data_IF_963184812669
#
_entry.id   IF_963184812669
#
_cell.length_a   1.000
_cell.length_b   1.000
_cell.length_c   1.000
_cell.angle_alpha   90.00
_cell.angle_beta   90.00
_cell.angle_gamma   90.00
#
_symmetry.space_group_name_H-M   'P 1'
#
loop_
_entity.id
_entity.type
_entity.pdbx_description
1 polymer ?
#
# COMPACT_ATOMS: atom_id res chain seq x y z
N UNK A 1 38.91 -0.01 -29.66
CA UNK A 1 37.51 -0.39 -29.88
C UNK A 1 36.24 0.22 -28.78
N UNK A 2 35.52 1.78 -29.15
CA UNK A 2 34.60 1.88 -27.91
C UNK A 2 33.52 1.22 -27.64
N UNK A 3 33.62 1.20 -26.17
CA UNK A 3 32.93 0.09 -25.30
C UNK A 3 31.36 0.93 -25.74
N UNK A 4 29.71 0.11 -26.31
CA UNK A 4 28.80 1.14 -26.48
C UNK A 4 28.05 1.45 -24.99
N UNK A 5 28.35 2.87 -24.74
CA UNK A 5 28.14 3.00 -23.69
C UNK A 5 25.86 2.81 -23.42
N UNK A 6 26.07 2.24 -22.69
CA UNK A 6 24.67 1.66 -21.98
C UNK A 6 24.49 3.26 -21.14
N UNK A 7 23.60 3.67 -22.19
CA UNK A 7 22.88 5.50 -22.01
C UNK A 7 22.29 5.04 -20.88
N UNK A 8 22.58 4.86 -19.42
CA UNK A 8 21.59 4.67 -18.73
C UNK A 8 20.75 5.84 -17.97
N UNK A 9 19.35 5.46 -18.50
CA UNK A 9 17.86 5.75 -18.29
C UNK A 9 17.38 6.94 -17.20
N UNK A 10 17.63 7.88 -17.30
CA UNK A 10 17.52 8.88 -15.94
C UNK A 10 16.19 8.63 -15.15
N UNK A 11 15.01 7.89 -15.81
CA UNK A 11 13.98 7.57 -14.89
C UNK A 11 14.48 6.27 -13.92
N UNK A 12 15.41 5.24 -14.65
CA UNK A 12 15.78 4.18 -14.13
C UNK A 12 16.64 4.52 -13.18
N UNK A 13 17.41 5.23 -13.22
CA UNK A 13 18.59 5.66 -12.07
C UNK A 13 17.50 6.71 -10.87
N UNK A 14 16.85 7.22 -11.28
CA UNK A 14 15.93 7.58 -10.48
C UNK A 14 15.57 6.70 -9.58
N UNK A 15 15.03 5.95 -10.10
CA UNK A 15 14.15 4.49 -9.51
C UNK A 15 15.30 3.83 -8.34
N UNK A 16 16.74 3.67 -9.25
CA UNK A 16 17.24 3.40 -8.52
C UNK A 16 18.14 3.86 -7.22
N UNK A 17 17.82 5.38 -6.82
CA UNK A 17 18.41 6.03 -6.53
C UNK A 17 20.20 6.64 -6.13
N UNK A 18 20.67 5.82 -7.31
CA UNK A 18 21.93 5.93 -7.75
C UNK A 18 22.60 7.42 -8.09
N UNK A 19 23.22 8.21 -7.23
CA UNK A 19 23.60 9.70 -7.71
C UNK A 19 24.68 9.70 -9.38
N UNK A 20 25.24 8.55 -8.85
CA UNK A 20 26.68 8.13 -9.80
C UNK A 20 26.00 8.51 -11.27
N UNK A 21 25.02 7.22 -11.37
CA UNK A 21 24.20 7.14 -12.86
C UNK A 21 23.10 8.07 -12.89
N UNK A 22 22.71 9.21 -12.16
CA UNK A 22 21.59 10.41 -11.96
C UNK A 22 22.51 11.38 -12.55
N UNK A 23 23.95 11.34 -12.04
CA UNK A 23 24.64 12.54 -12.38
C UNK A 23 25.11 12.67 -13.75
N UNK A 24 25.40 11.52 -14.26
CA UNK A 24 25.65 10.57 -15.74
C UNK A 24 24.48 10.61 -15.93
N UNK A 25 23.42 10.14 -16.45
CA UNK A 25 22.30 10.65 -17.10
C UNK A 25 21.85 11.80 -17.80
N UNK A 26 21.82 12.91 -16.30
CA UNK A 26 21.61 14.06 -16.54
C UNK A 26 22.87 14.71 -17.35
N UNK A 27 23.99 14.85 -17.12
CA UNK A 27 25.05 15.57 -17.95
C UNK A 27 24.86 14.86 -19.97
N UNK A 28 24.37 13.33 -20.10
CA UNK A 28 24.57 13.15 -21.24
C UNK A 28 23.12 13.89 -21.70
N UNK A 29 21.99 14.07 -21.20
CA UNK A 29 20.67 14.40 -21.42
C UNK A 29 20.53 15.62 -20.50
N UNK A 30 20.54 16.79 -20.41
CA UNK A 30 20.16 17.82 -19.50
C UNK A 30 18.38 18.39 -19.58
N UNK A 31 18.31 17.49 -21.16
CA UNK A 31 16.69 18.29 -21.43
C UNK A 31 15.57 17.45 -20.82
N UNK A 32 16.04 16.02 -20.20
CA UNK A 32 15.55 15.14 -19.86
C UNK A 32 14.80 15.29 -18.29
N UNK A 33 15.32 16.37 -17.30
CA UNK A 33 14.99 16.15 -16.04
C UNK A 33 13.75 16.57 -15.94
N UNK A 34 12.64 17.07 -16.57
CA UNK A 34 11.61 16.86 -16.16
C UNK A 34 10.43 16.50 -17.51
N UNK A 35 11.21 15.61 -18.10
CA UNK A 35 10.46 14.35 -19.20
C UNK A 35 9.45 13.26 -18.33
N UNK A 36 8.64 13.53 -19.17
CA UNK A 36 7.77 12.45 -18.33
C UNK A 36 7.57 11.13 -18.43
N UNK A 37 7.91 9.98 -18.45
CA UNK A 37 7.82 8.33 -18.60
C UNK A 37 6.12 8.38 -19.65
N UNK A 38 5.82 7.53 -20.22
CA UNK A 38 4.96 7.84 -20.95
C UNK A 38 3.60 6.54 -20.20
N UNK A 39 4.13 6.26 -19.25
CA UNK A 39 3.12 4.94 -18.50
C UNK A 39 2.61 6.43 -17.82
N UNK A 40 2.99 6.25 -16.09
CA UNK A 40 2.17 6.86 -15.18
C UNK A 40 2.54 8.38 -15.27
N UNK A 41 3.20 9.11 -16.30
CA UNK A 41 3.68 10.24 -16.23
C UNK A 41 4.38 10.78 -14.91
N UNK A 42 5.82 9.94 -14.30
CA UNK A 42 6.47 10.46 -13.61
C UNK A 42 7.44 11.15 -14.41
N UNK A 43 7.68 12.59 -13.55
CA UNK A 43 8.78 12.88 -13.86
C UNK A 43 10.20 12.55 -12.89
N UNK A 44 11.37 12.60 -13.53
CA UNK A 44 12.61 11.93 -12.70
C UNK A 44 12.59 12.54 -11.11
N UNK A 45 12.34 13.70 -11.00
CA UNK A 45 11.92 14.37 -9.88
C UNK A 45 10.68 13.81 -8.81
N UNK A 46 9.68 13.33 -9.33
CA UNK A 46 8.38 12.23 -8.92
C UNK A 46 8.81 11.37 -8.69
N UNK A 47 9.57 10.30 -9.15
CA UNK A 47 10.51 8.91 -8.77
C UNK A 47 11.16 9.30 -8.06
N UNK A 48 12.34 9.86 -7.43
CA UNK A 48 13.31 9.97 -6.25
C UNK A 48 12.35 10.25 -5.19
N UNK A 49 11.19 11.11 -5.53
CA UNK A 49 10.21 11.20 -3.84
C UNK A 49 9.29 10.12 -3.51
N UNK A 50 8.59 9.46 -4.44
CA UNK A 50 8.11 8.10 -4.24
C UNK A 50 8.76 7.17 -3.44
N UNK A 51 10.12 7.12 -4.35
CA UNK A 51 11.07 6.24 -4.02
C UNK A 51 12.37 6.31 -2.82
N UNK A 52 11.78 7.77 -2.06
CA UNK A 52 11.92 8.31 -1.23
C UNK A 52 13.84 8.53 -0.79
N UNK A 53 14.69 8.44 -2.00
CA UNK A 53 15.76 9.00 -2.31
C UNK A 53 16.18 10.46 -2.57
N UNK A 54 16.76 10.94 -0.76
CA UNK A 54 16.38 12.38 -0.69
C UNK A 54 17.87 12.83 -1.19
N UNK A 55 18.85 12.56 -1.30
CA UNK A 55 20.16 13.04 -1.80
C UNK A 55 20.16 13.31 -3.31
N UNK A 56 19.26 12.13 -4.07
CA UNK A 56 18.73 11.98 -5.31
C UNK A 56 17.73 13.87 -5.90
N UNK A 57 16.87 13.59 -4.69
CA UNK A 57 15.99 14.65 -5.05
C UNK A 57 16.07 16.16 -5.18
N UNK A 58 17.33 16.23 -4.11
CA UNK A 58 18.22 17.47 -3.49
C UNK A 58 19.27 17.96 -5.11
N UNK A 59 19.68 16.64 -5.47
CA UNK A 59 20.54 17.25 -6.42
C UNK A 59 19.45 17.28 -7.57
N UNK A 60 18.15 16.57 -7.96
CA UNK A 60 17.71 16.78 -9.13
C UNK A 60 17.05 18.54 -9.22
N UNK A 61 16.77 19.04 -7.98
CA UNK A 61 16.59 20.06 -7.78
C UNK A 61 17.21 21.55 -7.51
N UNK A 62 18.17 20.97 -7.52
CA UNK A 62 19.79 21.66 -7.63
C UNK A 62 20.05 22.07 -8.87
N UNK A 63 19.68 20.97 -10.02
CA UNK A 63 19.93 20.97 -11.43
C UNK A 63 19.04 21.66 -11.87
N UNK A 64 17.42 21.97 -11.12
CA UNK A 64 16.46 22.83 -11.89
C UNK A 64 15.71 22.20 -12.40
N UNK A 65 15.04 20.78 -11.37
CA UNK A 65 13.87 19.56 -11.71
C UNK A 65 12.80 20.88 -11.18
N UNK A 66 11.67 21.29 -12.07
CA UNK A 66 10.30 21.58 -11.70
C UNK A 66 9.45 20.52 -10.51
N UNK A 67 9.22 21.46 -9.43
CA UNK A 67 8.87 20.29 -8.17
C UNK A 67 7.29 20.32 -8.51
N UNK A 68 6.40 20.96 -9.18
CA UNK A 68 4.93 21.16 -9.84
C UNK A 68 4.75 20.33 -10.59
N UNK A 69 5.57 19.38 -11.67
CA UNK A 69 5.10 18.77 -12.67
C UNK A 69 4.13 17.81 -12.20
N UNK A 70 3.15 17.50 -12.81
CA UNK A 70 2.08 16.37 -11.59
C UNK A 70 2.39 15.13 -13.16
N UNK A 71 2.17 14.37 -11.93
CA UNK A 71 1.17 12.43 -12.39
C UNK A 71 0.65 12.92 -13.21
N UNK A 72 -0.27 11.52 -14.37
CA UNK A 72 -1.17 11.61 -14.56
C UNK A 72 -2.35 11.75 -14.17
N UNK A 73 -2.20 11.14 -12.65
CA UNK A 73 -3.00 11.57 -12.06
C UNK A 73 -3.85 12.73 -11.10
N UNK A 74 -2.98 13.80 -11.72
CA UNK A 74 -2.51 15.22 -11.33
C UNK A 74 -1.69 15.46 -10.13
N UNK A 75 -1.13 14.28 -9.55
CA UNK A 75 -0.33 14.67 -8.31
C UNK A 75 1.14 14.85 -8.76
N UNK A 76 0.99 15.96 -7.86
CA UNK A 76 2.76 17.04 -7.99
C UNK A 76 3.41 15.82 -6.73
N UNK A 77 4.88 16.05 -6.65
CA UNK A 77 5.76 15.33 -5.80
C UNK A 77 5.33 15.59 -4.29
N UNK A 78 4.76 17.35 -4.01
CA UNK A 78 4.16 17.51 -2.83
C UNK A 78 3.28 16.55 -2.31
N UNK A 79 1.82 16.54 -2.98
CA UNK A 79 0.93 15.10 -3.07
C UNK A 79 1.72 13.86 -2.58
N UNK A 80 2.37 13.21 -3.13
CA UNK A 80 3.09 12.22 -2.66
C UNK A 80 3.85 11.95 -1.29
N UNK A 81 4.58 12.91 -1.24
CA UNK A 81 5.41 13.28 0.20
C UNK A 81 4.21 13.53 1.42
N UNK A 82 3.40 14.71 0.76
CA UNK A 82 2.30 14.36 2.42
C UNK A 82 1.85 13.18 2.21
N UNK A 83 1.24 12.74 1.61
CA UNK A 83 0.46 11.20 1.19
C UNK A 83 1.56 9.83 2.55
N UNK A 84 2.70 9.89 2.26
CA UNK A 84 3.35 9.14 2.46
C UNK A 84 4.54 9.62 3.57
N UNK A 85 3.80 11.05 4.29
CA UNK A 85 4.73 11.48 5.49
C UNK A 85 5.46 11.04 5.56
N UNK A 86 6.18 11.79 4.20
CA UNK A 86 7.88 12.20 3.93
C UNK A 86 7.82 13.30 4.66
N UNK A 87 8.16 14.16 5.82
CA UNK A 87 8.10 15.58 6.35
C UNK A 87 9.51 15.89 5.83
N UNK A 88 11.19 15.20 5.34
CA UNK A 88 11.74 15.90 5.03
C UNK A 88 11.66 16.83 3.70
N UNK A 89 11.66 15.28 2.97
CA UNK A 89 10.76 15.96 1.78
C UNK A 89 10.12 16.74 1.48
N UNK A 90 8.69 16.83 2.23
CA UNK A 90 7.79 17.81 1.66
C UNK A 90 8.96 19.48 2.13
N UNK A 91 9.52 19.01 2.86
CA UNK A 91 10.13 20.75 3.83
C UNK A 91 11.07 21.19 2.38
N UNK A 92 11.75 20.06 2.14
CA UNK A 92 12.84 20.09 0.37
C UNK A 92 12.11 20.44 -0.61
N UNK A 93 11.26 20.24 -0.88
CA UNK A 93 10.00 20.72 -1.89
C UNK A 93 9.56 21.74 -2.22
N UNK A 94 8.60 22.11 -0.51
CA UNK A 94 8.32 23.84 -0.44
C UNK A 94 9.86 24.57 -0.08
N UNK A 95 10.46 24.27 -0.02
CA UNK A 95 12.11 25.57 0.20
C UNK A 95 12.38 25.70 -1.68
N UNK A 96 12.35 24.62 -2.18
CA UNK A 96 12.30 25.29 -3.86
C UNK A 96 11.01 25.35 -5.01
N UNK A 97 10.14 25.86 -3.87
CA UNK A 97 9.04 26.80 -4.38
C UNK A 97 7.95 25.71 -5.38
N UNK A 98 7.71 23.87 -4.43
CA UNK A 98 6.77 23.51 -4.56
C UNK A 98 5.35 24.08 -3.95
N UNK A 99 4.03 24.02 -5.02
CA UNK A 99 2.77 24.51 -4.62
C UNK A 99 2.44 23.64 -4.08
N UNK A 100 1.81 24.22 -2.25
CA UNK A 100 1.48 23.95 -1.49
C UNK A 100 -0.12 23.90 -1.54
N UNK A 101 -0.74 24.37 -2.57
CA UNK A 101 -1.96 24.63 -3.02
C UNK A 101 -2.71 24.12 -4.28
N UNK A 102 -0.98 23.42 -5.39
CA UNK A 102 -1.37 22.53 -6.43
C UNK A 102 -2.40 21.13 -6.40
N UNK A 103 -3.80 21.86 -7.03
CA UNK A 103 -4.78 20.48 -6.95
C UNK A 103 -4.08 19.68 -7.92
N UNK A 104 -4.85 18.47 -7.60
CA UNK A 104 -4.87 16.77 -8.65
C UNK A 104 -6.02 16.68 -9.09
N UNK A 105 -6.23 15.84 -10.10
CA UNK A 105 -7.17 15.49 -10.96
C UNK A 105 -9.07 15.76 -10.25
N UNK A 106 -8.63 15.28 -9.16
CA UNK A 106 -9.84 15.45 -8.22
C UNK A 106 -10.21 16.69 -7.65
N UNK A 107 -9.25 17.57 -7.62
CA UNK A 107 -9.36 19.08 -7.03
C UNK A 107 -8.47 18.69 -5.40
N UNK A 108 -7.95 17.30 -4.89
CA UNK A 108 -7.46 17.39 -3.71
C UNK A 108 -5.78 17.85 -3.69
N UNK A 109 -5.56 18.99 -2.49
CA UNK A 109 -3.86 19.45 -2.85
C UNK A 109 -3.80 18.37 -1.87
N UNK A 110 -2.28 18.48 -1.53
CA UNK A 110 -1.08 18.22 -0.83
C UNK A 110 -1.54 18.17 0.86
N UNK A 111 -2.52 19.55 1.42
CA UNK A 111 -2.85 19.54 2.44
C UNK A 111 -4.50 18.81 2.92
N UNK A 112 -5.24 18.10 1.66
CA UNK A 112 -6.15 17.52 1.78
C UNK A 112 -5.95 15.72 2.28
N UNK A 113 -4.53 15.80 1.77
CA UNK A 113 -3.89 14.02 2.02
C UNK A 113 -3.75 14.27 3.22
N UNK A 114 -2.79 14.84 3.70
CA UNK A 114 -1.95 15.33 5.16
C UNK A 114 -3.29 15.32 6.36
N UNK A 115 -4.35 16.11 5.82
CA UNK A 115 -5.48 15.82 6.71
C UNK A 115 -6.15 14.94 7.16
N UNK A 116 -6.44 14.01 5.77
CA UNK A 116 -7.10 12.58 5.78
C UNK A 116 -6.46 11.66 6.00
N UNK A 117 -5.12 11.73 6.63
CA UNK A 117 -4.03 11.02 6.99
C UNK A 117 -4.18 11.08 8.41
N UNK A 118 -4.31 12.33 9.15
CA UNK A 118 -4.29 13.24 10.13
C UNK A 118 -2.87 12.93 10.59
N UNK A 119 -2.32 13.62 9.61
CA UNK A 119 -0.54 14.03 10.26
C UNK A 119 -0.39 15.26 10.48
N UNK A 120 -0.56 15.71 11.71
CA UNK A 120 -0.54 17.01 12.33
C UNK A 120 1.13 17.49 11.86
N UNK A 121 1.88 17.07 11.95
CA UNK A 121 3.39 17.37 11.64
C UNK A 121 3.24 17.25 10.01
N UNK A 122 3.05 17.33 9.02
CA UNK A 122 2.41 17.51 7.89
C UNK A 122 1.52 18.40 7.57
N UNK A 123 -0.04 18.27 7.80
CA UNK A 123 -0.55 19.65 7.79
C UNK A 123 0.08 20.66 8.38
N UNK A 124 0.75 21.03 9.72
CA UNK A 124 1.53 21.84 9.83
C UNK A 124 2.63 22.63 8.94
N UNK A 125 3.42 21.79 8.51
CA UNK A 125 4.27 21.56 8.35
C UNK A 125 4.06 22.79 6.17
N UNK A 126 2.76 22.12 5.87
CA UNK A 126 2.23 22.53 4.53
C UNK A 126 1.76 24.29 5.00
N UNK A 127 0.94 24.14 6.04
CA UNK A 127 -0.18 25.35 6.28
C UNK A 127 1.46 26.90 7.06
N UNK A 128 2.10 26.20 7.23
CA UNK A 128 3.59 27.00 7.26
C UNK A 128 4.31 27.44 6.08
N UNK A 129 4.13 26.77 4.97
CA UNK A 129 4.40 27.36 3.58
C UNK A 129 3.34 27.59 3.12
N UNK A 130 2.21 27.73 3.50
CA UNK A 130 1.13 29.32 2.35
C UNK A 130 0.03 28.04 1.73
N UNK A 131 0.34 26.60 2.37
CA UNK A 131 -0.84 25.91 2.05
C UNK A 131 -2.45 26.50 2.82
N UNK A 132 -3.47 26.55 1.89
CA UNK A 132 -5.07 27.19 2.30
C UNK A 132 -5.57 25.91 2.71
N UNK A 133 -6.10 26.25 3.75
CA UNK A 133 -6.78 25.47 4.85
C UNK A 133 -8.42 25.67 4.27
N UNK A 134 -8.96 26.33 3.16
CA UNK A 134 -10.30 26.94 2.82
C UNK A 134 -10.45 25.96 1.36
N UNK A 135 -9.21 25.41 1.09
CA UNK A 135 -9.14 25.46 -0.49
C UNK A 135 -10.42 23.57 -0.94
N UNK A 136 -11.53 24.05 -2.16
CA UNK A 136 -12.21 22.79 -1.95
C UNK A 136 -11.59 22.19 -3.25
N UNK A 137 -11.92 20.90 -2.56
CA UNK A 137 -11.74 19.98 -3.82
C UNK A 137 -12.75 20.10 -4.87
N UNK A 138 -12.67 19.48 -6.26
CA UNK A 138 -13.47 19.47 -7.70
C UNK A 138 -14.59 18.07 -7.13
N UNK A 139 -14.16 17.07 -6.36
CA UNK A 139 -14.91 16.26 -6.80
C UNK A 139 -16.57 16.41 -5.84
N UNK A 140 -16.01 16.56 -4.43
CA UNK A 140 -16.73 16.76 -3.45
C UNK A 140 -17.57 18.60 -2.98
N UNK A 141 -16.51 19.48 -3.08
CA UNK A 141 -16.62 20.41 -2.56
C UNK A 141 -15.72 20.57 -1.05
N UNK A 142 -15.23 19.38 -0.64
CA UNK A 142 -14.88 19.12 0.29
C UNK A 142 -13.26 20.22 0.79
N UNK A 143 -13.16 20.80 1.52
CA UNK A 143 -11.98 21.37 2.24
C UNK A 143 -11.12 20.33 3.04
N UNK A 144 -9.69 20.88 3.47
CA UNK A 144 -8.74 20.00 4.21
C UNK A 144 -9.32 19.56 5.36
N UNK A 145 -10.15 20.73 6.22
CA UNK A 145 -11.08 20.63 7.46
C UNK A 145 -12.02 19.52 7.52
N UNK A 146 -12.92 19.47 6.37
CA UNK A 146 -13.94 18.13 6.11
C UNK A 146 -13.39 17.28 6.74
N UNK A 147 -11.86 16.95 5.49
CA UNK A 147 -11.66 15.47 6.29
C UNK A 147 -10.78 15.49 7.59
N UNK A 148 -10.47 16.15 7.93
CA UNK A 148 -10.08 16.12 9.28
C UNK A 148 -10.88 15.78 10.52
N UNK A 149 -12.12 16.30 10.06
CA UNK A 149 -13.05 16.32 10.91
C UNK A 149 -14.26 15.07 10.37
N UNK A 150 -14.45 14.81 9.56
CA UNK A 150 -15.24 13.35 9.11
C UNK A 150 -13.95 12.04 9.51
N UNK A 151 -12.64 12.05 9.29
CA UNK A 151 -11.57 11.09 9.92
C UNK A 151 -12.00 11.20 11.29
N UNK A 152 -12.14 12.10 12.31
CA UNK A 152 -11.96 12.50 14.06
C UNK A 152 -10.67 13.01 13.97
N UNK A 153 -10.07 13.32 13.69
CA UNK A 153 -8.34 13.60 13.75
C UNK A 153 -8.54 14.86 14.52
N UNK A 154 -8.28 15.31 15.49
CA UNK A 154 -8.82 16.22 16.90
C UNK A 154 -7.39 17.22 16.39
N UNK A 155 -6.34 16.90 16.39
CA UNK A 155 -5.54 17.38 16.35
C UNK A 155 -5.02 18.06 15.50
N UNK A 156 -5.49 17.71 14.05
CA UNK A 156 -5.29 18.44 12.88
C UNK A 156 -6.17 19.02 12.84
N UNK A 157 -7.65 19.18 13.43
CA UNK A 157 -8.75 19.97 13.63
C UNK A 157 -8.56 21.33 14.08
N UNK A 158 -7.82 21.11 15.38
CA UNK A 158 -7.53 22.28 16.05
C UNK A 158 -6.33 22.94 15.62
N UNK A 159 -5.37 22.40 14.96
CA UNK A 159 -4.05 22.93 14.16
C UNK A 159 -5.05 23.92 12.95
N UNK A 160 -5.31 22.87 11.78
CA UNK A 160 -6.06 24.16 11.32
C UNK A 160 -7.41 25.10 11.05
N UNK A 161 -7.76 25.11 12.23
CA UNK A 161 -8.47 26.16 12.74
C UNK A 161 -7.78 27.49 13.23
N UNK A 162 -6.35 27.26 13.92
CA UNK A 162 -5.63 28.05 14.68
C UNK A 162 -4.84 28.58 13.69
N UNK A 163 -4.63 27.81 12.18
CA UNK A 163 -4.31 28.43 10.87
C UNK A 163 -5.38 29.24 9.93
N UNK A 164 -6.60 29.47 10.56
CA UNK A 164 -7.71 30.08 10.07
C UNK A 164 -8.40 29.44 9.07
N UNK A 165 -8.45 28.35 9.11
CA UNK A 165 -9.44 27.27 8.50
C UNK A 165 -11.15 27.41 8.74
N UNK A 166 -11.86 27.83 7.68
CA UNK A 166 -13.45 28.32 8.09
C UNK A 166 -14.29 26.91 8.48
N UNK A 167 -14.54 26.69 9.35
CA UNK A 167 -15.51 25.66 9.41
C UNK A 167 -16.97 25.70 9.08
N UNK A 168 -17.49 26.94 8.49
CA UNK A 168 -18.83 27.41 8.54
C UNK A 168 -18.26 26.98 6.57
N UNK A 169 -17.51 26.60 5.78
CA UNK A 169 -18.00 26.38 4.55
C UNK A 169 -18.24 24.79 4.48
N UNK A 170 -19.27 24.75 3.49
CA UNK A 170 -20.09 23.62 3.19
C UNK A 170 -19.49 22.87 1.72
N UNK A 171 -19.82 21.42 1.56
CA UNK A 171 -19.48 20.56 0.92
C UNK A 171 -20.63 20.61 -0.53
N UNK A 172 -20.07 19.91 -1.33
CA UNK A 172 -21.56 20.16 -2.36
C UNK A 172 -22.59 19.66 -1.58
N UNK A 173 -22.86 18.75 -0.89
CA UNK A 173 -24.33 18.45 -0.45
C UNK A 173 -24.63 19.51 0.66
N UNK A 174 -24.14 20.72 0.70
CA UNK A 174 -24.38 22.29 1.58
C UNK A 174 -23.96 21.51 3.19
N UNK A 175 -23.29 20.56 3.22
CA UNK A 175 -22.41 20.00 5.21
C UNK A 175 -21.49 20.65 5.21
N UNK A 176 -21.63 21.37 6.25
CA UNK A 176 -20.19 21.93 6.85
C UNK A 176 -19.38 20.92 7.75
N UNK A 177 -18.65 21.65 8.57
CA UNK A 177 -17.33 20.42 9.50
C UNK A 177 -18.32 19.93 10.66
N UNK A 178 -19.07 20.81 10.93
CA UNK A 178 -20.00 20.55 12.15
C UNK A 178 -20.85 19.15 12.20
N UNK A 179 -21.66 19.48 10.52
CA UNK A 179 -22.45 18.06 10.18
C UNK A 179 -21.75 17.01 9.92
N UNK A 180 -20.58 16.81 9.36
CA UNK A 180 -19.71 15.76 9.20
C UNK A 180 -18.72 15.19 10.32
N UNK A 181 -19.13 16.00 11.81
CA UNK A 181 -18.37 15.56 12.85
C UNK A 181 -19.23 14.23 13.57
N UNK A 182 -18.25 12.90 13.82
CA UNK A 182 -19.39 12.02 14.89
C UNK A 182 -18.65 11.74 15.70
N UNK A 183 -17.14 12.64 15.76
CA UNK A 183 -16.67 12.54 17.19
C UNK A 183 -17.27 13.45 17.85
N UNK A 184 -17.37 13.29 19.39
CA UNK A 184 -17.68 14.39 20.14
C UNK A 184 -16.61 15.30 21.09
N UNK A 185 -15.53 14.74 20.85
CA UNK A 185 -14.25 15.74 20.98
C UNK A 185 -13.88 16.74 19.83
N UNK A 186 -14.15 16.48 18.74
CA UNK A 186 -14.15 17.07 17.43
C UNK A 186 -15.06 18.06 17.84
N UNK A 187 -16.45 17.54 17.63
CA UNK A 187 -17.12 18.70 17.84
C UNK A 187 -17.09 19.75 19.21
N UNK A 188 -17.04 19.15 19.76
CA UNK A 188 -16.13 20.24 21.41
C UNK A 188 -15.00 20.91 20.85
N UNK A 189 -14.40 20.52 19.72
CA UNK A 189 -12.94 21.67 19.55
C UNK A 189 -13.87 22.71 18.95
N UNK A 190 -14.38 22.32 17.53
CA UNK A 190 -15.59 22.80 16.44
C UNK A 190 -16.32 24.31 17.13
N UNK A 191 -16.97 23.63 18.20
CA UNK A 191 -17.30 24.46 19.06
C UNK A 191 -17.08 25.70 20.33
N UNK A 192 -15.76 25.09 20.26
CA UNK A 192 -14.85 25.95 21.28
C UNK A 192 -14.21 27.50 20.31
N UNK A 193 -13.89 26.93 19.17
CA UNK A 193 -13.35 28.00 17.97
C UNK A 193 -14.35 28.55 16.79
N UNK A 194 -15.44 28.24 17.15
CA UNK A 194 -16.77 29.24 16.69
C UNK A 194 -17.05 29.92 17.86
N UNK A 195 -17.55 29.64 18.80
CA UNK A 195 -17.75 30.80 20.06
C UNK A 195 -16.34 31.88 19.99
N UNK A 196 -15.49 31.36 20.19
CA UNK A 196 -13.86 32.50 20.25
C UNK A 196 -14.27 33.31 18.93
N UNK A 197 -14.45 32.68 17.59
CA UNK A 197 -14.65 33.83 16.24
C UNK A 197 -15.73 35.35 16.69
N UNK A 198 -16.81 34.35 17.38
CA UNK A 198 -18.02 35.48 17.77
C UNK A 198 -17.51 36.39 18.94
N UNK A 199 -17.10 36.00 19.87
CA UNK A 199 -16.86 36.77 21.18
C UNK A 199 -15.88 38.41 20.16
N UNK A 200 -14.66 37.69 19.51
CA UNK A 200 -14.14 38.65 18.59
C UNK A 200 -14.55 39.72 18.04
N UNK A 201 -15.89 39.54 17.62
CA UNK A 201 -16.78 40.09 16.79
C UNK A 201 -17.77 41.09 17.50
N UNK A 202 -17.39 40.86 18.88
CA UNK A 202 -18.28 41.94 19.78
C UNK A 202 -19.81 41.52 19.94
N UNK A 203 -20.17 40.40 18.76
CA UNK A 203 -21.72 39.70 18.95
C UNK A 203 -21.69 38.94 20.11
N UNK A 204 -22.84 39.22 20.81
CA UNK A 204 -23.63 38.79 22.41
C UNK A 204 -23.95 37.44 22.17
N UNK A 205 -23.44 36.10 22.25
CA UNK A 205 -24.14 34.83 22.39
C UNK A 205 -25.63 34.79 22.09
N UNK A 206 -26.35 34.52 21.14
CA UNK A 206 -27.70 34.05 21.69
C UNK A 206 -27.94 33.10 21.91
N UNK A 207 -27.64 32.07 23.45
CA UNK A 207 -28.42 31.28 23.87
C UNK A 207 -27.66 31.96 25.71
N UNK A 208 -28.79 31.90 25.77
CA UNK A 208 -29.15 32.01 27.59
C UNK A 208 -28.75 30.59 28.02
N UNK A 209 -28.15 30.64 29.22
CA UNK A 209 -28.42 29.46 30.60
C UNK A 209 -29.13 28.61 30.46
N UNK A 210 -28.61 27.65 30.43
CA UNK A 210 -29.07 26.42 30.66
C UNK A 210 -29.07 26.62 32.23
N UNK A 211 -30.49 27.04 32.90
CA UNK A 211 -31.15 27.04 33.97
C UNK A 211 -31.75 25.54 34.26
N UNK A 212 -31.27 24.79 35.26
CA UNK A 212 -32.02 23.49 35.53
C UNK A 212 -33.57 23.51 35.98
N UNK A 213 -34.73 22.96 35.19
CA UNK A 213 -35.78 23.05 35.75
C UNK A 213 -35.83 21.29 36.01
N UNK A 214 -36.07 20.56 37.37
CA UNK A 214 -37.07 19.72 37.53
C UNK A 214 -38.78 19.76 37.18
N UNK A 215 -38.89 18.84 36.79
CA UNK A 215 -40.56 18.78 36.87
C UNK A 215 -41.04 17.60 37.05
N UNK A 216 -41.54 16.67 37.64
CA UNK A 216 -42.28 16.13 37.93
C UNK A 216 -43.63 16.57 37.64
N UNK A 217 -44.65 16.22 36.78
CA UNK A 217 -46.12 15.75 37.51
C UNK A 217 -46.90 15.00 35.72
N UNK A 218 -47.74 14.23 36.41
CA UNK A 218 -48.44 13.51 36.31
C UNK A 218 -49.93 14.47 35.45
N UNK A 219 -50.28 13.69 34.14
CA UNK A 219 -51.57 13.58 34.02
C UNK A 219 -52.38 14.06 33.18
N UNK A 220 -53.10 13.29 32.45
CA UNK A 220 -54.44 13.64 31.56
C UNK A 220 -54.15 14.78 30.42
N UNK A 221 -55.19 15.31 29.81
CA UNK A 221 -56.16 14.02 28.69
C UNK A 221 -56.28 14.86 27.15
N UNK A 222 -56.53 14.74 26.09
CA UNK A 222 -57.32 14.49 25.61
C UNK A 222 -56.71 13.75 23.85
N UNK A 223 -57.82 13.14 23.17
CA UNK A 223 -58.05 12.40 22.72
C UNK A 223 -57.79 12.24 21.04
N UNK A 224 -57.54 11.17 20.44
CA UNK A 224 -57.99 10.70 18.90
C UNK A 224 -57.78 12.12 17.81
N UNK A 225 -56.82 11.35 16.89
CA UNK A 225 -57.31 10.24 15.60
C UNK A 225 -57.02 9.26 15.52
N UNK A 226 -57.49 8.15 15.60
CA UNK A 226 -56.64 6.87 15.38
C UNK A 226 -57.08 6.22 13.47
N UNK A 227 -55.93 5.36 13.56
CA UNK A 227 -55.75 5.12 11.85
C UNK A 227 -54.88 3.80 11.66
N UNK A 228 -54.99 2.81 12.87
CA UNK A 228 -55.02 1.13 11.98
C UNK A 228 -52.77 0.98 11.45
N UNK A 229 -52.50 -0.25 12.02
CA UNK A 229 -52.53 -0.98 12.60
C UNK A 229 -51.02 -1.82 12.93
N UNK A 230 -50.51 -2.72 13.52
CA UNK A 230 -49.64 -3.30 13.93
C UNK A 230 -48.41 -3.83 13.03
N UNK A 231 -47.58 -4.00 13.62
CA UNK A 231 -45.89 -4.61 13.76
C UNK A 231 -45.96 -6.07 12.96
N UNK A 232 -45.31 -5.99 12.58
CA UNK A 232 -44.23 -7.55 12.05
C UNK A 232 -42.85 -6.73 12.36
N UNK A 233 -41.94 -7.92 13.53
CA UNK A 233 -40.87 -8.03 13.78
C UNK A 233 -40.36 -9.12 12.44
N UNK A 234 -38.98 -9.02 12.25
CA UNK A 234 -38.25 -10.09 11.25
C UNK A 234 -37.10 -9.56 10.42
N UNK A 235 -36.36 -9.67 10.78
CA UNK A 235 -34.77 -10.41 10.09
C UNK A 235 -33.90 -9.90 8.88
N UNK A 236 -32.63 -9.28 9.11
CA UNK A 236 -31.75 -9.81 7.64
C UNK A 236 -31.66 -9.15 6.37
N UNK A 237 -30.82 -7.87 6.42
CA UNK A 237 -29.21 -8.79 5.84
C UNK A 237 -28.97 -6.92 5.84
N UNK A 238 -27.27 -7.13 6.31
CA UNK A 238 -26.30 -6.23 6.36
C UNK A 238 -26.18 -5.77 4.52
N UNK A 239 -24.84 -5.13 4.85
CA UNK A 239 -23.41 -4.70 5.40
C UNK A 239 -23.09 -3.95 5.68
N UNK A 240 -22.10 -4.10 7.25
CA UNK A 240 -20.32 -4.62 7.32
C UNK A 240 -20.18 -3.41 6.89
N UNK A 241 -19.27 -2.81 7.81
CA UNK A 241 -17.65 -2.67 7.89
C UNK A 241 -17.27 -1.25 8.99
N UNK A 242 -16.88 -1.79 10.46
CA UNK A 242 -15.74 -0.58 11.03
C UNK A 242 -15.17 -2.24 11.59
N UNK A 243 -13.91 -1.93 11.04
CA UNK A 243 -12.41 -1.74 11.77
C UNK A 243 -11.28 -1.28 11.26
N UNK A 244 -10.93 -0.22 12.22
CA UNK A 244 -9.88 0.52 11.94
C UNK A 244 -8.87 0.56 13.37
N UNK A 245 -7.59 -0.06 13.21
CA UNK A 245 -6.61 -0.04 13.95
C UNK A 245 -5.14 -0.14 13.06
N UNK A 246 -4.84 0.94 12.98
CA UNK A 246 -3.49 1.05 12.26
C UNK A 246 -2.30 0.51 11.58
N UNK A 247 -1.76 0.82 10.37
CA UNK A 247 0.21 0.60 10.52
C UNK A 247 0.13 0.87 9.31
N UNK A 248 1.48 1.59 8.72
CA UNK A 248 2.08 1.66 7.17
C UNK A 248 1.37 1.16 6.35
N UNK A 249 0.41 1.13 5.32
CA UNK A 249 -0.07 0.56 4.21
C UNK A 249 0.09 0.97 2.87
N UNK A 250 1.13 0.21 2.52
CA UNK A 250 1.42 -0.19 1.21
C UNK A 250 0.11 -0.79 0.86
N UNK A 251 -0.21 -0.56 -0.67
CA UNK A 251 -1.81 -1.15 -0.73
C UNK A 251 -2.12 -2.33 -0.70
N UNK A 252 -2.92 -2.79 -0.24
CA UNK A 252 -3.59 -4.37 0.02
C UNK A 252 -2.89 -5.03 -0.55
N UNK A 253 -3.39 -5.13 -2.15
CA UNK A 253 -2.45 -6.01 -3.46
C UNK A 253 -0.87 -5.59 -3.20
N UNK A 254 -0.43 -4.31 -2.93
CA UNK A 254 1.21 -4.41 -3.44
C UNK A 254 1.61 -5.69 -1.98
N UNK A 255 1.36 -5.24 -1.01
CA UNK A 255 1.68 -6.14 0.52
C UNK A 255 1.44 -7.79 -0.22
N UNK A 256 0.31 -8.03 -1.03
CA UNK A 256 0.02 -9.16 -1.48
C UNK A 256 0.99 -9.67 -2.03
N UNK A 257 1.58 -8.88 -2.86
CA UNK A 257 2.66 -9.27 -3.89
C UNK A 257 4.14 -9.23 -3.45
N UNK A 258 4.43 -8.28 -2.77
CA UNK A 258 5.73 -7.96 -1.79
C UNK A 258 5.88 -9.20 -1.09
N UNK A 259 4.52 -9.45 -0.37
CA UNK A 259 4.81 -11.04 0.46
C UNK A 259 5.05 -12.30 -0.32
N UNK A 260 4.88 -11.90 -1.59
CA UNK A 260 5.18 -12.93 -2.75
C UNK A 260 6.28 -13.07 -3.58
N UNK A 261 7.15 -11.66 -3.37
CA UNK A 261 7.97 -11.74 -4.34
C UNK A 261 7.36 -11.11 -5.84
N UNK A 262 6.63 -10.67 -5.79
CA UNK A 262 5.99 -10.61 -7.33
C UNK A 262 5.53 -9.05 -7.63
N UNK A 263 6.17 -7.97 -7.09
CA UNK A 263 6.08 -6.95 -7.19
C UNK A 263 6.10 -5.82 -8.33
N UNK A 264 6.60 -6.94 -9.25
CA UNK A 264 7.03 -6.66 -11.00
C UNK A 264 5.96 -6.47 -11.48
N UNK A 265 4.49 -6.83 -10.92
CA UNK A 265 3.39 -7.24 -11.57
C UNK A 265 2.22 -6.18 -11.21
N UNK A 266 2.62 -5.47 -10.34
CA UNK A 266 1.87 -4.59 -9.59
C UNK A 266 1.03 -3.56 -10.55
N UNK A 267 2.03 -3.00 -11.42
CA UNK A 267 1.72 -1.76 -12.96
C UNK A 267 0.40 -2.55 -13.37
N UNK A 268 0.65 -3.92 -13.46
CA UNK A 268 0.08 -4.67 -14.76
C UNK A 268 -1.81 -4.95 -13.83
N UNK A 269 -1.60 -5.24 -12.50
CA UNK A 269 -2.54 -5.72 -11.88
C UNK A 269 -3.44 -4.38 -11.78
N UNK A 270 -3.27 -2.89 -11.69
CA UNK A 270 -3.52 -1.97 -11.06
C UNK A 270 -4.26 -1.30 -12.86
N UNK A 271 -3.60 -1.14 -13.59
CA UNK A 271 -3.73 -1.14 -15.21
C UNK A 271 -5.30 -1.82 -15.34
N UNK A 272 -5.04 -3.25 -14.93
CA UNK A 272 -6.49 -4.03 -15.62
C UNK A 272 -7.73 -4.00 -14.41
N UNK A 273 -7.56 -2.88 -13.46
CA UNK A 273 -8.27 -2.34 -12.85
C UNK A 273 -8.58 -3.43 -11.25
N UNK A 274 -7.34 -3.92 -10.94
CA UNK A 274 -7.06 -4.47 -9.35
C UNK A 274 -6.20 -3.69 -8.85
N UNK A 275 -6.63 -2.79 -8.06
CA UNK A 275 -5.97 -1.75 -6.78
C UNK A 275 -6.21 -2.50 -5.66
N UNK A 276 -7.08 -3.46 -5.24
CA UNK A 276 -7.05 -4.22 -4.41
C UNK A 276 -7.10 -5.58 -4.13
N UNK A 277 -6.40 -6.35 -3.40
CA UNK A 277 -6.44 -7.85 -3.51
C UNK A 277 -7.90 -8.11 -3.36
N UNK A 278 -8.88 -7.45 -2.05
CA UNK A 278 -10.11 -8.07 -2.03
C UNK A 278 -11.16 -7.76 -3.44
N UNK A 279 -10.64 -7.06 -3.95
CA UNK A 279 -11.22 -7.15 -5.61
C UNK A 279 -11.44 -8.42 -6.12
N UNK A 280 -9.80 -8.54 -6.09
CA UNK A 280 -9.17 -10.07 -6.86
C UNK A 280 -9.89 -11.47 -6.42
N UNK A 281 -10.04 -11.46 -4.73
CA UNK A 281 -10.32 -12.41 -3.94
C UNK A 281 -12.43 -12.53 -4.17
N UNK A 282 -12.88 -11.45 -4.42
CA UNK A 282 -14.10 -11.46 -4.46
C UNK A 282 -14.86 -11.74 -5.78
N UNK A 283 -13.64 -11.69 -7.01
CA UNK A 283 -14.06 -12.38 -8.28
C UNK A 283 -13.36 -14.13 -8.32
N UNK A 284 -12.26 -14.04 -7.42
CA UNK A 284 -12.26 -15.35 -7.29
C UNK A 284 -13.49 -15.80 -6.93
N UNK A 285 -14.07 -15.70 -5.70
CA UNK A 285 -15.04 -15.99 -5.24
C UNK A 285 -16.59 -16.19 -5.83
N UNK A 286 -16.46 -15.15 -7.23
CA UNK A 286 -17.59 -15.25 -7.94
C UNK A 286 -17.91 -16.18 -9.28
N UNK A 287 -18.59 -16.07 -10.03
CA UNK A 287 -18.90 -16.74 -10.81
C UNK A 287 -18.04 -17.11 -12.00
N UNK A 288 -16.75 -16.18 -12.57
CA UNK A 288 -15.80 -16.08 -13.04
C UNK A 288 -14.51 -15.84 -12.32
N UNK A 289 -13.97 -16.74 -12.15
CA UNK A 289 -12.44 -16.26 -10.84
C UNK A 289 -11.71 -16.38 -12.15
N UNK A 290 -10.69 -15.78 -11.20
CA UNK A 290 -9.05 -15.33 -12.41
C UNK A 290 -8.65 -16.55 -13.08
N UNK A 291 -8.48 -16.81 -13.67
CA UNK A 291 -7.60 -18.03 -14.21
C UNK A 291 -6.00 -17.90 -15.06
N UNK A 292 -5.06 -18.75 -15.06
CA UNK A 292 -3.83 -18.23 -15.41
C UNK A 292 -4.62 -17.58 -17.15
N UNK A 293 -5.05 -17.87 -17.93
CA UNK A 293 -5.82 -17.35 -18.98
C UNK A 293 -5.82 -15.79 -18.87
N UNK A 294 -6.43 -15.07 -18.01
CA UNK A 294 -6.71 -13.83 -17.64
C UNK A 294 -5.83 -13.34 -17.27
N UNK A 295 -4.92 -13.51 -16.29
CA UNK A 295 -3.77 -13.66 -15.56
C UNK A 295 -2.63 -13.07 -17.24
N UNK A 296 -2.87 -14.04 -18.26
CA UNK A 296 -2.07 -13.94 -19.45
C UNK A 296 -2.13 -12.50 -20.30
N UNK A 297 -3.58 -12.53 -20.04
CA UNK A 297 -4.30 -11.58 -20.90
C UNK A 297 -3.85 -10.65 -20.62
N UNK A 298 -3.89 -9.96 -18.67
CA UNK A 298 -3.46 -8.58 -17.90
C UNK A 298 -1.83 -8.32 -18.44
N UNK A 299 -1.03 -9.17 -19.40
CA UNK A 299 0.40 -9.08 -19.52
C UNK A 299 1.87 -10.15 -18.97
N UNK A 300 0.77 -10.30 -17.69
CA UNK A 300 1.59 -11.26 -16.59
C UNK A 300 2.18 -12.88 -17.62
N UNK A 301 3.87 -12.25 -18.09
CA UNK A 301 4.02 -13.21 -19.64
C UNK A 301 4.77 -14.93 -18.77
N UNK A 302 5.04 -14.50 -17.51
CA UNK A 302 5.88 -15.49 -16.87
C UNK A 302 4.94 -16.95 -16.44
N UNK A 303 4.36 -17.89 -16.81
CA UNK A 303 3.71 -19.30 -16.48
C UNK A 303 3.90 -19.06 -15.36
N UNK A 304 4.64 -19.57 -14.56
CA UNK A 304 5.17 -20.04 -13.29
C UNK A 304 4.35 -19.01 -12.20
N UNK A 305 4.78 -17.65 -12.07
CA UNK A 305 4.14 -16.96 -11.80
C UNK A 305 2.47 -16.49 -12.01
N UNK A 306 2.18 -16.67 -12.59
CA UNK A 306 0.48 -17.01 -12.90
C UNK A 306 -0.05 -17.98 -12.18
N UNK A 307 1.18 -18.96 -12.37
CA UNK A 307 0.28 -20.34 -11.42
C UNK A 307 0.45 -20.10 -9.99
N UNK A 308 1.75 -19.73 -9.99
CA UNK A 308 1.88 -19.54 -7.94
C UNK A 308 0.95 -18.16 -7.52
N UNK A 309 0.45 -17.00 -8.45
CA UNK A 309 -0.13 -15.87 -8.24
C UNK A 309 -2.05 -16.83 -7.87
N UNK A 310 -2.68 -17.40 -8.96
CA UNK A 310 -3.53 -18.43 -8.49
C UNK A 310 -3.79 -18.70 -7.63
N UNK A 311 -3.05 -19.76 -7.57
CA UNK A 311 -2.65 -20.28 -5.89
C UNK A 311 -2.97 -19.96 -4.81
N UNK A 312 -2.25 -18.59 -4.63
CA UNK A 312 -2.05 -17.89 -3.44
C UNK A 312 -3.55 -16.80 -3.63
N UNK A 313 -4.03 -16.98 -4.47
CA UNK A 313 -5.43 -16.42 -4.50
C UNK A 313 -6.82 -17.21 -4.42
N UNK A 314 -6.20 -18.67 -5.03
CA UNK A 314 -7.47 -19.68 -4.16
C UNK A 314 -7.36 -19.96 -2.81
N UNK A 315 -6.12 -19.99 -2.06
CA UNK A 315 -5.89 -19.90 -0.68
C UNK A 315 -6.48 -18.84 0.03
N UNK A 316 -6.24 -17.47 -0.46
CA UNK A 316 -6.43 -16.29 0.16
C UNK A 316 -8.15 -16.32 -0.04
N UNK A 317 -9.00 -16.92 -1.01
CA UNK A 317 -10.09 -17.13 -1.09
C UNK A 317 -10.67 -18.14 -0.32
N UNK A 318 -10.26 -19.17 0.30
CA UNK A 318 -10.33 -19.98 0.87
C UNK A 318 -11.40 -21.10 0.07
N UNK A 319 -10.71 -21.03 -1.08
CA UNK A 319 -11.29 -21.98 -2.31
C UNK A 319 -10.80 -23.88 -2.35
N UNK A 320 -9.38 -23.55 -1.24
CA UNK A 320 -8.75 -24.65 -1.07
C UNK A 320 -8.81 -26.19 -0.05
N UNK A 321 -9.93 -26.93 -0.51
CA UNK A 321 -10.36 -27.81 0.17
C UNK A 321 -9.52 -28.69 1.40
N UNK A 322 -9.99 -28.77 2.25
CA UNK A 322 -9.73 -28.95 4.00
C UNK A 322 -8.77 -29.84 4.50
N UNK A 323 -8.43 -30.96 3.18
CA UNK A 323 -7.87 -32.23 3.30
C UNK A 323 -5.88 -31.75 3.32
N UNK A 324 -5.83 -30.72 2.61
CA UNK A 324 -4.55 -29.76 2.84
C UNK A 324 -4.58 -28.69 3.25
N UNK A 325 -5.67 -28.60 3.42
CA UNK A 325 -5.62 -27.46 5.25
C UNK A 325 -4.94 -28.15 5.86
N UNK A 326 -5.03 -29.17 6.32
CA UNK A 326 -4.69 -29.84 7.54
C UNK A 326 -2.96 -30.03 7.50
N UNK A 327 -2.48 -29.60 6.13
CA UNK A 327 -0.77 -30.06 6.29
C UNK A 327 -0.61 -28.19 5.91
N UNK A 328 -1.23 -27.74 5.98
CA UNK A 328 -0.97 -26.30 6.02
C UNK A 328 -0.98 -25.40 7.16
N UNK A 329 -1.87 -25.88 8.24
CA UNK A 329 -2.59 -25.34 9.42
C UNK A 329 -2.40 -26.48 10.34
N UNK A 330 -0.70 -26.52 10.55
CA UNK A 330 -0.02 -26.69 11.45
C UNK A 330 1.41 -26.18 11.84
N UNK A 331 0.86 -24.65 12.81
CA UNK A 331 1.82 -23.98 13.25
C UNK A 331 2.53 -23.08 12.07
N UNK A 332 1.74 -21.72 12.22
CA UNK A 332 2.50 -20.10 12.04
C UNK A 332 2.93 -20.01 13.26
N UNK A 333 4.38 -19.82 13.12
CA UNK A 333 5.29 -19.46 13.46
C UNK A 333 6.83 -20.15 14.28
N UNK A 334 7.33 -19.81 13.23
CA UNK A 334 9.29 -19.66 13.67
C UNK A 334 9.54 -18.90 12.30
N UNK A 335 9.77 -17.39 13.24
CA UNK A 335 10.65 -16.57 12.52
C UNK A 335 12.47 -17.22 12.17
N UNK A 336 12.96 -17.26 10.81
CA UNK A 336 13.99 -17.77 11.13
C UNK A 336 15.24 -16.59 10.46
N UNK A 337 15.99 -15.61 11.53
CA UNK A 337 17.21 -15.25 12.06
C UNK A 337 18.00 -15.63 10.66
N UNK A 338 18.80 -15.47 9.90
CA UNK A 338 19.82 -16.04 9.41
C UNK A 338 20.86 -14.79 9.68
N UNK A 339 22.20 -14.70 10.16
CA UNK A 339 22.98 -13.50 11.05
C UNK A 339 23.36 -12.67 10.04
N UNK A 340 23.93 -11.78 10.06
CA UNK A 340 24.55 -10.97 9.30
C UNK A 340 26.25 -11.40 9.44
N UNK A 341 26.67 -11.78 8.53
CA UNK A 341 27.76 -11.77 7.85
C UNK A 341 28.55 -12.51 6.85
N UNK A 342 28.42 -12.59 5.87
CA UNK A 342 29.51 -12.86 4.65
C UNK A 342 29.83 -11.89 3.06
N UNK A 343 30.35 -10.79 3.41
CA UNK A 343 30.59 -10.43 2.18
C UNK A 343 29.51 -9.99 1.13
N UNK A 344 29.93 -8.52 0.64
CA UNK A 344 30.12 -7.72 -0.65
C UNK A 344 29.90 -8.51 -2.26
N UNK A 345 28.85 -8.27 -2.88
CA UNK A 345 28.95 -8.99 -4.49
C UNK A 345 27.34 -8.45 -4.88
N UNK A 346 27.52 -7.17 -6.35
CA UNK A 346 26.85 -7.35 -7.09
C UNK A 346 25.67 -8.03 -7.08
N UNK A 347 24.37 -7.95 -7.05
CA UNK A 347 23.54 -8.87 -7.49
C UNK A 347 23.01 -8.74 -9.26
N UNK A 348 23.38 -9.48 -9.62
CA UNK A 348 23.03 -10.13 -10.64
C UNK A 348 21.56 -10.78 -10.13
N UNK A 349 20.56 -10.87 -10.94
CA UNK A 349 19.16 -11.65 -11.09
C UNK A 349 19.41 -12.90 -11.00
N UNK A 350 20.16 -13.85 -10.48
CA UNK A 350 19.97 -15.31 -10.15
C UNK A 350 19.94 -15.75 -8.10
N UNK A 351 18.43 -16.70 -8.08
CA UNK A 351 18.50 -16.81 -6.39
C UNK A 351 19.45 -18.11 -6.79
N UNK A 352 20.64 -18.08 -6.08
CA UNK A 352 21.90 -18.38 -5.90
C UNK A 352 21.23 -20.15 -5.28
N UNK A 353 19.86 -20.00 -4.62
CA UNK A 353 19.26 -21.78 -4.26
C UNK A 353 19.05 -22.10 -5.17
N UNK A 354 18.10 -21.63 -6.09
CA UNK A 354 17.53 -22.22 -7.15
C UNK A 354 19.03 -23.25 -8.08
N UNK A 355 19.84 -22.36 -8.83
CA UNK A 355 20.82 -22.48 -9.52
C UNK A 355 21.74 -23.89 -8.68
N UNK A 356 21.90 -23.91 -6.92
CA UNK A 356 23.00 -24.99 -6.48
C UNK A 356 21.80 -26.38 -6.80
N UNK A 357 20.54 -26.00 -5.96
CA UNK A 357 19.41 -27.07 -6.36
C UNK A 357 19.86 -28.19 -7.62
N UNK A 358 19.89 -26.84 -8.82
CA UNK A 358 19.81 -27.44 -9.84
C UNK A 358 21.38 -28.17 -10.14
N UNK A 359 22.01 -27.41 -9.89
CA UNK A 359 23.56 -28.17 -9.86
C UNK A 359 23.55 -29.58 -9.05
N UNK A 360 23.32 -29.61 -8.13
CA UNK A 360 22.63 -30.77 -7.13
C UNK A 360 22.64 -32.09 -7.84
N UNK A 361 21.92 -31.88 -8.71
CA UNK A 361 21.16 -32.34 -9.83
C UNK A 361 21.68 -32.62 -11.33
N UNK A 362 22.85 -32.13 -11.30
CA UNK A 362 23.82 -31.97 -12.32
C UNK A 362 23.02 -31.54 -13.88
N UNK A 363 22.03 -30.35 -13.40
CA UNK A 363 21.03 -30.13 -14.22
C UNK A 363 21.51 -28.37 -14.39
N UNK A 364 22.29 -27.97 -13.75
CA UNK A 364 22.64 -26.52 -13.94
C UNK A 364 22.43 -25.55 -15.18
N UNK A 365 22.51 -25.71 -16.10
CA UNK A 365 22.53 -25.68 -17.31
C UNK A 365 20.55 -25.11 -17.88
N UNK A 366 19.58 -25.76 -17.08
CA UNK A 366 18.24 -25.86 -16.89
C UNK A 366 17.90 -24.30 -16.50
N UNK A 367 18.98 -23.99 -15.54
CA UNK A 367 18.41 -22.30 -14.84
C UNK A 367 17.68 -21.71 -15.31
N UNK A 368 18.23 -21.16 -16.51
CA UNK A 368 17.87 -20.25 -17.87
C UNK A 368 16.21 -20.64 -17.93
N UNK A 369 16.06 -21.86 -18.05
CA UNK A 369 14.65 -22.22 -18.79
C UNK A 369 14.17 -22.04 -17.58
N UNK A 370 13.87 -22.49 -16.66
CA UNK A 370 13.36 -21.90 -14.80
C UNK A 370 13.16 -20.60 -14.60
N UNK A 371 13.68 -19.76 -14.94
CA UNK A 371 13.79 -18.41 -15.05
C UNK A 371 13.47 -17.71 -15.99
N UNK A 372 13.58 -18.09 -17.04
CA UNK A 372 12.23 -17.56 -18.17
C UNK A 372 11.05 -17.72 -18.21
N UNK A 373 10.17 -19.44 -17.29
CA UNK A 373 9.71 -19.64 -17.43
C UNK A 373 8.73 -18.77 -16.02
N UNK A 374 9.29 -18.43 -14.84
CA UNK A 374 8.87 -17.55 -13.64
C UNK A 374 9.31 -18.97 -12.54
N UNK A 375 9.77 -19.40 -12.72
CA UNK A 375 10.11 -20.28 -11.33
C UNK A 375 11.49 -19.82 -11.09
N UNK A 376 11.34 -18.36 -10.62
CA UNK A 376 12.80 -17.76 -10.47
C UNK A 376 13.45 -18.06 -8.81
N UNK A 377 12.62 -19.10 -7.97
CA UNK A 377 13.52 -19.27 -6.84
C UNK A 377 12.82 -20.83 -6.25
N UNK A 378 13.59 -21.64 -5.86
CA UNK A 378 13.44 -22.63 -5.34
C UNK A 378 12.38 -23.12 -4.55
N UNK A 379 11.80 -22.14 -3.51
CA UNK A 379 10.80 -22.17 -2.57
C UNK A 379 9.58 -21.94 -3.79
N UNK A 380 9.39 -20.94 -4.28
CA UNK A 380 8.58 -20.65 -5.46
C UNK A 380 8.05 -22.07 -6.08
N UNK A 381 9.21 -22.75 -6.45
CA UNK A 381 8.73 -24.03 -7.22
C UNK A 381 8.61 -25.40 -6.50
N UNK A 382 9.14 -25.04 -4.99
CA UNK A 382 8.39 -26.45 -4.11
C UNK A 382 6.71 -26.17 -3.89
N UNK A 383 6.80 -24.75 -3.43
CA UNK A 383 5.16 -24.37 -3.25
C UNK A 383 4.14 -24.94 -4.54
N UNK A 384 4.58 -24.26 -5.25
CA UNK A 384 3.57 -24.65 -7.30
C UNK A 384 3.36 -26.34 -7.10
N UNK A 385 4.89 -27.23 -6.94
CA UNK A 385 4.74 -28.48 -6.74
C UNK A 385 3.97 -29.21 -5.58
N UNK A 386 3.67 -28.40 -4.52
CA UNK A 386 3.27 -29.00 -3.20
C UNK A 386 1.77 -28.36 -3.09
N UNK A 387 0.86 -27.72 -4.61
CA UNK A 387 -0.50 -27.21 -4.33
C UNK A 387 -1.28 -28.20 -4.95
N UNK A 388 -2.72 -27.70 -5.52
CA UNK A 388 -3.54 -28.71 -5.86
C UNK A 388 -3.27 -28.99 -7.34
N UNK A 389 -2.31 -28.05 -8.14
CA UNK A 389 -2.31 -28.23 -9.37
C UNK A 389 -0.31 -28.53 -9.32
N UNK A 390 -0.19 -29.64 -9.30
CA UNK A 390 1.14 -29.57 -8.83
C UNK A 390 2.09 -29.72 -10.62
N UNK A 391 3.21 -29.35 -10.38
CA UNK A 391 3.85 -29.49 -12.00
C UNK A 391 4.03 -30.58 -12.68
N UNK A 392 3.39 -30.89 -13.88
CA UNK A 392 3.62 -31.95 -14.58
C UNK A 392 4.84 -32.13 -15.68
N UNK A 393 4.90 -33.40 -15.85
CA UNK A 393 6.12 -34.01 -17.11
C UNK A 393 5.94 -33.08 -18.19
N UNK A 394 4.83 -32.90 -18.66
CA UNK A 394 4.17 -32.23 -19.77
C UNK A 394 4.24 -30.92 -19.44
N UNK A 395 4.22 -29.99 -19.04
CA UNK A 395 4.18 -28.87 -18.36
C UNK A 395 5.72 -28.50 -18.26
N UNK A 396 6.64 -29.38 -17.87
CA UNK A 396 7.73 -28.98 -17.74
C UNK A 396 9.07 -29.32 -19.26
N UNK A 397 7.95 -29.93 -20.23
CA UNK A 397 8.35 -29.82 -21.43
C UNK A 397 7.49 -28.98 -22.19
N UNK A 398 6.62 -28.55 -22.22
CA UNK A 398 5.88 -27.02 -22.80
C UNK A 398 5.88 -26.14 -22.22
N UNK A 399 6.08 -25.83 -20.80
CA UNK A 399 6.13 -24.37 -20.07
C UNK A 399 7.57 -24.37 -20.16
N UNK A 400 8.19 -24.99 -20.10
CA UNK A 400 9.77 -24.87 -19.13
C UNK A 400 10.59 -25.67 -20.13
N UNK A 401 10.37 -26.16 -21.39
CA UNK A 401 10.81 -26.30 -22.40
C UNK A 401 12.49 -27.34 -22.35
N UNK A 402 11.98 -28.66 -21.10
CA UNK A 402 12.59 -29.50 -21.08
C UNK A 402 12.36 -31.06 -21.78
N UNK A 403 13.01 -31.06 -23.36
CA UNK A 403 12.99 -31.78 -23.75
C UNK A 403 12.75 -33.59 -23.39
N UNK A 404 14.39 -33.93 -22.79
CA UNK A 404 14.40 -34.94 -22.56
C UNK A 404 13.64 -35.60 -20.63
N UNK A 405 12.74 -36.64 -21.10
CA UNK A 405 12.45 -37.30 -20.40
C UNK A 405 13.01 -37.82 -19.17
N UNK A 406 14.16 -37.17 -18.93
CA UNK A 406 14.87 -38.39 -17.90
C UNK A 406 15.39 -37.67 -16.98
N UNK A 407 15.59 -35.99 -17.93
CA UNK A 407 15.80 -35.05 -16.40
C UNK A 407 14.39 -34.63 -15.96
N UNK A 408 13.24 -34.52 -16.76
CA UNK A 408 12.15 -34.21 -16.40
C UNK A 408 11.61 -35.17 -15.13
N UNK A 409 11.65 -36.87 -15.57
CA UNK A 409 11.61 -37.28 -14.40
C UNK A 409 12.54 -37.34 -12.77
N UNK A 410 13.45 -36.91 -13.10
CA UNK A 410 15.07 -36.67 -12.00
C UNK A 410 14.60 -35.05 -11.31
N UNK A 411 14.22 -34.75 -11.88
CA UNK A 411 13.03 -33.13 -11.28
C UNK A 411 12.25 -33.54 -10.49
N UNK A 412 11.16 -34.13 -11.42
CA UNK A 412 10.01 -34.49 -10.27
C UNK A 412 10.03 -35.51 -9.13
N UNK A 413 10.75 -36.81 -9.39
CA UNK A 413 11.21 -37.25 -8.55
C UNK A 413 11.76 -36.68 -7.10
N UNK A 414 12.77 -35.69 -7.71
CA UNK A 414 13.65 -34.59 -6.91
C UNK A 414 12.77 -34.05 -5.52
N UNK A 415 11.70 -33.10 -6.01
CA UNK A 415 10.88 -32.33 -5.89
C UNK A 415 10.10 -33.41 -4.65
N UNK A 416 9.66 -34.12 -5.25
CA UNK A 416 8.77 -35.11 -4.57
C UNK A 416 9.57 -35.66 -3.07
N UNK A 417 10.66 -36.06 -3.02
CA UNK A 417 11.45 -36.30 -2.23
C UNK A 417 11.76 -34.94 -1.09
N UNK A 418 12.13 -34.20 -1.62
CA UNK A 418 12.49 -32.96 -1.20
C UNK A 418 10.89 -32.32 -0.36
N UNK A 419 9.75 -32.61 -0.81
CA UNK A 419 8.61 -32.16 0.04
C UNK A 419 8.57 -33.35 0.77
N UNK A 420 8.52 -34.42 0.39
CA UNK A 420 8.49 -35.29 2.07
C UNK A 420 9.55 -35.10 2.83
N UNK A 421 10.93 -34.80 3.12
CA UNK A 421 11.70 -34.82 3.89
C UNK A 421 11.08 -33.32 4.87
N UNK A 422 10.71 -32.01 3.93
CA UNK A 422 10.01 -30.90 4.75
C UNK A 422 8.97 -31.41 5.75
N UNK A 423 7.99 -32.38 5.56
CA UNK A 423 7.18 -32.53 6.31
C UNK A 423 7.27 -33.76 7.44
N UNK A 424 8.71 -34.65 7.31
CA UNK A 424 8.80 -35.59 8.21
C UNK A 424 9.60 -35.10 9.88
N UNK A 425 10.30 -34.07 9.61
CA UNK A 425 11.13 -33.30 10.56
C UNK A 425 10.17 -32.58 11.44
N UNK A 426 8.94 -31.89 11.51
CA UNK A 426 8.07 -31.21 12.23
C UNK A 426 6.98 -32.16 13.06
N UNK A 427 7.47 -33.79 13.02
CA UNK A 427 6.64 -34.15 14.09
C UNK A 427 7.81 -34.97 15.40
N UNK A 428 8.96 -34.35 15.04
CA UNK A 428 9.84 -34.99 16.18
C UNK A 428 9.80 -33.14 17.27
N UNK A 429 9.63 -32.17 17.30
CA UNK A 429 10.09 -31.76 17.88
C UNK A 429 8.62 -30.97 18.75
N UNK A 430 7.91 -32.15 19.27
CA UNK A 430 7.19 -30.93 20.58
C UNK A 430 8.24 -31.16 21.72
N UNK A 431 8.03 -29.89 22.28
CA UNK A 431 8.82 -29.76 23.10
C UNK A 431 7.98 -28.91 23.77
N UNK A 432 8.13 -29.02 25.28
CA UNK A 432 6.72 -28.66 26.04
C UNK A 432 6.99 -26.70 26.19
N UNK A 433 5.86 -26.31 26.47
CA UNK A 433 6.05 -25.02 26.69
C UNK A 433 6.45 -24.93 28.86
N UNK A 434 7.39 -24.11 28.98
CA UNK A 434 7.64 -23.28 30.27
C UNK A 434 8.04 -22.02 29.62
N UNK A 435 7.67 -21.29 30.84
CA UNK A 435 8.33 -19.64 30.93
C UNK A 435 9.29 -18.66 29.84
N UNK A 436 9.53 -17.64 29.59
CA UNK A 436 9.89 -17.02 29.35
C UNK A 436 11.36 -16.83 29.25
N UNK A 437 12.65 -18.00 29.09
CA UNK A 437 13.75 -17.50 29.42
C UNK A 437 13.97 -16.39 28.77
N UNK A 438 14.71 -15.10 29.11
CA UNK A 438 15.60 -14.06 28.27
C UNK A 438 17.09 -14.99 27.69
N UNK A 439 17.14 -14.93 26.94
CA UNK A 439 18.39 -15.31 26.06
C UNK A 439 19.03 -13.59 25.93
N UNK A 440 20.25 -13.48 26.29
CA UNK A 440 21.03 -12.38 26.22
C UNK A 440 21.86 -12.81 25.18
N UNK A 441 21.93 -12.21 24.03
CA UNK A 441 23.27 -12.08 23.38
C UNK A 441 24.37 -12.00 23.97
N UNK A 442 25.61 -13.05 24.07
CA UNK A 442 26.73 -12.83 24.95
C UNK A 442 27.57 -11.96 23.72
N UNK A 443 27.16 -11.50 22.79
CA UNK A 443 28.29 -11.11 21.90
C UNK A 443 28.05 -9.31 21.68
N UNK A 444 27.19 -8.95 22.36
CA UNK A 444 26.63 -7.71 22.44
C UNK A 444 26.86 -6.97 24.00
N UNK A 445 28.12 -7.34 24.81
CA UNK A 445 28.69 -6.97 25.75
C UNK A 445 30.14 -7.50 25.01
N UNK A 446 30.65 -5.78 25.26
CA UNK A 446 32.46 -5.16 25.05
C UNK A 446 32.81 -5.17 23.99
N UNK A 447 33.37 -3.44 23.97
CA UNK A 447 33.86 -2.22 23.80
C UNK A 447 32.94 -2.04 22.57
#
# INVERSE_FOLDING_TARGET
MANPHISIDLHTACRMGDLSSIKQAHQSCPLKINEKDSGLGWCPLYRTVICGHFEATEYLLKQGADPNIPNNLGETPLHQAADNSLYAMAELLLKNKADPNYQQNDGDSPLHHAAFRGDLKMVELILKNGGDSNLHNYMFGRTPLHYAVDCGHADCVKSMLQYGADSSLRDKQGKNAMDLCTSTEVSNILRQFTRISLESLGIPSPIGEVTTYIVSDNGENDKNVEGKAQALKCSLVSPVAEKSSMTYQLYPIYNWLEKYRLEDYYELLVEAGYDDIKVMISQMNGPMPISDRDLKDIGIVKPGHRRYMVIKLEEEAGLSNEINLKKHIREKSVGIFQCCNTSNGTRNYASPELLEWLESLELGHLFGFFNEAGYDTYDLLLDVQNSLHPLTSKQLESEIKISNLKDRIKILNRLEHDINLYYQDGEQNKIHFDEPRKIVCETCCVF
#
